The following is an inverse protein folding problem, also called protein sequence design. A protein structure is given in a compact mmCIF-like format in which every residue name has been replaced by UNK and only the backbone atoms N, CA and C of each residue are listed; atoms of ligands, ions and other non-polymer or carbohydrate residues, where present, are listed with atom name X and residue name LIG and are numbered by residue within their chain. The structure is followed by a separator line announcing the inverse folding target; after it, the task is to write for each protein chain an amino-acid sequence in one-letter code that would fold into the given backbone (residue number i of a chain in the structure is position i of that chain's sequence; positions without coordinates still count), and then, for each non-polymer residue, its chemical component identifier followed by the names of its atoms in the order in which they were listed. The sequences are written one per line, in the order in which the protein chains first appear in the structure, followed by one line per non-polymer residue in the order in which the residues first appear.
data_IF_465928588666
#
_entry.id   IF_465928588666
#
_cell.length_a   1.000
_cell.length_b   1.000
_cell.length_c   1.000
_cell.angle_alpha   90.00
_cell.angle_beta   90.00
_cell.angle_gamma   90.00
#
_symmetry.space_group_name_H-M   'P 1'
#
loop_
_entity.id
_entity.type
_entity.pdbx_description
1 polymer ?
#
# COMPACT_ATOMS: atom_id res chain seq x y z
N UNK A 1 0.96 12.61 9.67
CA UNK A 1 0.70 13.41 7.98
C UNK A 1 -0.79 12.48 7.77
N UNK A 2 -1.99 13.40 7.16
CA UNK A 2 -3.13 12.50 7.02
C UNK A 2 -3.06 12.68 5.19
N UNK A 3 -3.14 11.74 4.87
CA UNK A 3 -3.10 11.22 3.49
C UNK A 3 -3.97 12.22 2.98
N UNK A 4 -3.83 12.77 1.80
CA UNK A 4 -4.80 13.35 0.57
C UNK A 4 -6.11 12.31 -0.15
N UNK A 5 -6.89 12.79 -0.39
CA UNK A 5 -7.48 11.70 -0.86
C UNK A 5 -6.99 10.38 -2.50
N UNK A 6 -6.31 11.68 -3.22
CA UNK A 6 -5.68 10.79 -4.24
C UNK A 6 -4.79 9.73 -3.82
N UNK A 7 -3.72 10.22 -2.30
CA UNK A 7 -2.88 9.50 -1.97
C UNK A 7 -3.47 7.99 -1.43
N UNK A 8 -4.73 8.09 -0.95
CA UNK A 8 -5.71 7.20 -0.62
C UNK A 8 -6.22 6.24 -1.38
N UNK A 9 -6.56 7.15 -2.34
CA UNK A 9 -7.09 6.76 -4.10
C UNK A 9 -6.13 5.43 -4.47
N UNK A 10 -4.39 5.80 -4.60
CA UNK A 10 -3.45 5.23 -4.87
C UNK A 10 -3.03 3.64 -4.22
N UNK A 11 -3.55 3.90 -2.81
CA UNK A 11 -3.18 2.60 -1.64
C UNK A 11 -4.40 1.70 -2.15
N UNK A 12 -5.97 2.47 -2.11
CA UNK A 12 -7.09 1.55 -2.42
C UNK A 12 -6.77 0.51 -4.29
N UNK A 13 -5.99 1.49 -4.92
CA UNK A 13 -6.11 0.54 -6.34
C UNK A 13 -4.61 -0.14 -6.24
N UNK A 14 -3.79 -0.27 -5.50
CA UNK A 14 -2.77 -1.15 -4.99
C UNK A 14 -3.27 -2.56 -3.94
N UNK A 15 -4.37 -2.01 -2.94
CA UNK A 15 -4.72 -2.99 -2.43
C UNK A 15 -5.65 -3.59 -3.67
N UNK A 16 -6.39 -2.89 -3.74
CA UNK A 16 -7.16 -4.43 -5.22
C UNK A 16 -6.54 -4.96 -6.33
N UNK A 17 -5.25 -4.34 -6.79
CA UNK A 17 -4.35 -4.90 -7.52
C UNK A 17 -3.61 -6.21 -6.76
N UNK A 18 -3.07 -5.78 -5.60
CA UNK A 18 -2.93 -7.50 -4.71
C UNK A 18 -3.77 -8.21 -4.53
N UNK A 19 -5.06 -7.85 -4.00
CA UNK A 19 -6.29 -8.87 -3.60
C UNK A 19 -7.00 -9.32 -4.81
N UNK A 20 -7.06 -8.98 -6.35
CA UNK A 20 -7.17 -9.59 -7.20
C UNK A 20 -6.47 -10.53 -7.77
N UNK A 21 -5.32 -9.88 -8.27
CA UNK A 21 -4.48 -10.01 -9.31
C UNK A 21 -3.29 -10.49 -8.89
N UNK A 22 -2.73 -10.72 -7.14
CA UNK A 22 -1.83 -11.25 -6.73
C UNK A 22 -0.46 -10.81 -7.31
N UNK A 23 -0.06 -9.19 -7.31
CA UNK A 23 0.73 -8.48 -7.91
C UNK A 23 1.66 -7.52 -7.40
N UNK A 24 2.30 -8.14 -6.14
CA UNK A 24 2.79 -7.51 -4.97
C UNK A 24 4.11 -6.77 -5.51
N UNK A 25 4.35 -6.98 -6.82
CA UNK A 25 6.11 -6.15 -7.19
C UNK A 25 5.11 -5.03 -7.54
N UNK A 26 4.11 -5.31 -8.43
CA UNK A 26 3.28 -3.67 -9.35
C UNK A 26 2.75 -2.52 -8.09
N UNK A 27 2.09 -3.26 -7.27
CA UNK A 27 2.04 -2.72 -5.87
C UNK A 27 3.34 -1.62 -5.27
N UNK A 28 4.02 -2.27 -4.97
CA UNK A 28 4.96 -1.94 -4.94
C UNK A 28 6.04 -0.60 -5.51
N UNK A 29 5.70 -0.63 -6.62
CA UNK A 29 6.54 -0.08 -7.80
C UNK A 29 5.27 1.27 -7.77
N UNK A 30 3.98 1.16 -8.01
CA UNK A 30 3.21 2.68 -7.59
C UNK A 30 3.23 2.70 -6.90
N UNK A 31 3.55 2.70 -5.47
CA UNK A 31 4.03 3.15 -4.10
C UNK A 31 4.79 3.70 -3.94
N UNK A 32 6.61 3.53 -4.39
CA UNK A 32 7.59 3.93 -4.62
C UNK A 32 7.19 5.12 -5.68
N UNK A 33 7.06 5.00 -7.13
CA UNK A 33 7.23 5.78 -8.13
C UNK A 33 5.66 6.85 -7.70
N UNK A 34 5.18 6.92 -6.63
CA UNK A 34 4.26 7.65 -6.20
C UNK A 34 4.87 8.36 -4.66
N UNK A 35 5.94 8.28 -4.14
CA UNK A 35 6.62 8.86 -3.36
C UNK A 35 5.77 8.47 -1.51
N UNK A 36 5.07 7.04 -1.95
CA UNK A 36 4.03 6.05 -0.96
C UNK A 36 4.96 5.32 0.03
N UNK A 37 6.16 4.99 0.15
CA UNK A 37 6.98 3.52 0.28
C UNK A 37 7.12 4.25 1.55
N UNK A 38 6.78 5.06 2.44
CA UNK A 38 7.13 5.09 4.25
C UNK A 38 6.15 5.74 4.76
N UNK A 39 4.72 5.34 4.14
CA UNK A 39 3.06 6.00 5.12
C UNK A 39 2.55 5.24 6.04
N UNK A 40 2.46 5.84 7.16
CA UNK A 40 1.53 5.11 8.22
C UNK A 40 0.09 4.73 7.80
N UNK A 41 0.11 3.75 7.76
CA UNK A 41 -1.41 2.90 6.90
C UNK A 41 -2.35 2.44 8.43
N UNK A 42 -1.96 3.05 9.61
CA UNK A 42 -2.72 2.78 10.93
C UNK A 42 -3.94 2.87 11.06
N UNK A 43 -4.53 3.96 9.55
CA UNK A 43 -6.23 4.34 9.64
C UNK A 43 -6.86 3.13 8.46
N UNK A 44 -6.17 2.46 8.11
CA UNK A 44 -6.81 1.33 6.84
C UNK A 44 -7.41 0.29 7.64
N UNK A 45 -8.33 -0.43 7.37
CA UNK A 45 -8.93 -1.40 7.90
C UNK A 45 -8.39 -2.68 8.10
N UNK A 46 -8.79 -3.76 8.14
CA UNK A 46 -7.71 -4.89 8.15
C UNK A 46 -7.67 -5.88 7.24
N UNK A 47 -8.87 -5.93 6.19
CA UNK A 47 -8.45 -5.93 4.86
C UNK A 47 -7.66 -5.54 4.05
N UNK A 48 -7.29 -3.99 3.96
CA UNK A 48 -6.27 -3.20 3.63
C UNK A 48 -4.99 -3.47 3.45
N UNK A 49 -4.75 -3.68 4.77
CA UNK A 49 -3.55 -4.54 5.88
C UNK A 49 -2.97 -5.32 5.57
N UNK A 50 -3.96 -6.37 5.24
CA UNK A 50 -3.39 -7.76 4.67
C UNK A 50 -2.79 -7.47 3.57
N UNK A 51 -3.01 -7.18 2.36
CA UNK A 51 -2.76 -6.85 1.24
C UNK A 51 -1.16 -5.64 1.27
N UNK A 52 -1.24 -5.06 1.83
CA UNK A 52 -0.43 -3.98 2.18
C UNK A 52 1.26 -4.64 3.04
N UNK A 53 0.99 -5.71 3.95
CA UNK A 53 1.40 -6.35 4.29
C UNK A 53 2.26 -7.00 3.88
N UNK A 54 1.86 -7.68 2.53
CA UNK A 54 2.19 -8.63 1.79
C UNK A 54 3.11 -8.25 0.41
N UNK A 55 2.69 -6.49 0.00
CA UNK A 55 3.49 -5.49 -0.51
C UNK A 55 4.83 -4.85 0.00
N UNK A 56 4.44 -5.20 1.67
CA UNK A 56 5.77 -4.39 2.48
C UNK A 56 6.66 -5.31 3.07
N UNK A 57 6.54 -6.52 2.97
CA UNK A 57 7.10 -7.58 3.20
C UNK A 57 8.64 -8.09 2.17
N UNK A 58 8.16 -7.89 1.00
CA UNK A 58 8.40 -8.06 -0.29
C UNK A 58 9.46 -7.49 -0.86
N UNK A 59 8.92 -6.27 -1.11
CA UNK A 59 9.65 -5.31 -1.78
C UNK A 59 10.62 -4.39 -1.26
N UNK A 60 10.76 -3.97 0.10
CA UNK A 60 11.60 -3.28 0.79
C UNK A 60 11.18 -1.79 1.19
N UNK A 61 9.33 -2.12 1.42
CA UNK A 61 8.95 -0.13 1.67
C UNK A 61 9.43 -0.53 3.32
N UNK A 62 8.79 0.71 3.97
CA UNK A 62 8.76 0.78 5.26
C UNK A 62 7.55 1.23 5.63
N UNK A 63 6.19 1.12 5.11
CA UNK A 63 4.76 1.23 5.72
C UNK A 63 4.82 1.07 6.91
N UNK A 64 4.33 2.05 7.83
CA UNK A 64 4.10 1.82 9.32
C UNK A 64 2.47 1.34 9.89
N UNK A 65 2.36 0.90 10.45
CA UNK A 65 0.82 1.17 11.48
C UNK A 65 0.21 -0.08 10.60
N UNK A 66 0.98 -1.27 9.67
CA UNK A 66 0.65 -2.47 8.99
C UNK A 66 -0.06 -3.37 9.93
#
# INVERSE_FOLDING_TARGET
MKLTEFQEGIIYAVVLLQKLHDQPTAGADILKESGLDNIDCSNFDDYDKEALRVINDNYGMSLKGL
#
